data_IF_995248108668
#
_entry.id   IF_995248108668
#
_cell.length_a   1.000
_cell.length_b   1.000
_cell.length_c   1.000
_cell.angle_alpha   90.00
_cell.angle_beta   90.00
_cell.angle_gamma   90.00
#
_symmetry.space_group_name_H-M   'P 1'
#
loop_
_entity.id
_entity.type
_entity.pdbx_description
1 polymer ?
#
# COMPACT_ATOMS: atom_id res chain seq x y z
N UNK A 1 9.36 -3.70 9.31
CA UNK A 1 8.29 -2.53 8.93
C UNK A 1 7.72 -3.07 7.30
N UNK A 2 6.91 -2.11 7.37
CA UNK A 2 5.90 -2.06 5.85
C UNK A 2 5.81 -1.08 5.17
N UNK A 3 5.43 -1.10 4.02
CA UNK A 3 5.24 0.06 3.12
C UNK A 3 3.50 -0.69 3.28
N UNK A 4 2.89 0.65 3.00
CA UNK A 4 1.54 0.61 2.74
C UNK A 4 1.07 0.34 0.91
N UNK A 5 0.01 -0.62 1.01
CA UNK A 5 -0.37 -1.34 -0.28
C UNK A 5 -1.97 -1.41 0.15
N UNK A 6 -2.31 -1.07 -1.55
CA UNK A 6 -4.02 -0.85 -1.63
C UNK A 6 -3.94 -2.70 -2.52
N UNK A 7 -4.96 -2.88 -1.99
CA UNK A 7 -6.42 -3.86 -2.21
C UNK A 7 -7.25 -3.74 -2.76
N UNK A 8 -7.66 -4.20 -3.63
CA UNK A 8 -9.13 -4.32 -4.40
C UNK A 8 -9.72 -5.64 -5.04
N UNK A 9 -10.68 -5.61 -4.34
CA UNK A 9 -11.74 -6.91 -4.40
C UNK A 9 -12.76 -6.88 -6.13
N UNK A 10 -13.36 -7.90 -5.85
CA UNK A 10 -14.64 -7.15 -7.56
C UNK A 10 -13.86 -7.31 -8.91
N UNK A 11 -12.99 -6.37 -9.00
CA UNK A 11 -12.46 -6.13 -10.59
C UNK A 11 -11.06 -7.01 -10.08
N UNK A 12 -10.21 -6.92 -9.65
CA UNK A 12 -8.98 -8.04 -9.69
C UNK A 12 -8.97 -8.68 -8.92
N UNK A 13 -8.16 -9.80 -9.11
CA UNK A 13 -7.34 -10.73 -8.03
C UNK A 13 -6.09 -9.78 -7.76
N UNK A 14 -5.57 -9.30 -6.14
CA UNK A 14 -4.84 -8.79 -5.43
C UNK A 14 -3.53 -9.74 -5.41
N UNK A 15 -2.63 -9.66 -5.88
CA UNK A 15 -1.50 -10.45 -5.18
C UNK A 15 -0.58 -9.75 -4.79
N UNK A 16 0.14 -10.23 -3.27
CA UNK A 16 1.43 -9.33 -3.09
C UNK A 16 2.67 -10.57 -3.60
N UNK A 17 3.48 -9.74 -3.99
CA UNK A 17 4.97 -10.29 -4.31
C UNK A 17 5.96 -9.84 -2.92
N UNK A 18 6.30 -10.64 -2.65
CA UNK A 18 7.71 -10.29 -1.45
C UNK A 18 8.36 -10.64 -1.67
N UNK A 19 9.79 -10.24 -0.68
CA UNK A 19 11.47 -10.69 -1.16
C UNK A 19 11.60 -11.45 0.66
N UNK A 20 12.02 -12.52 0.94
CA UNK A 20 13.07 -13.04 1.45
C UNK A 20 13.79 -12.38 1.52
N UNK A 21 14.56 -11.74 2.00
CA UNK A 21 15.48 -10.29 2.12
C UNK A 21 16.63 -11.31 2.73
N UNK A 22 16.07 -11.35 4.14
CA UNK A 22 17.34 -12.49 4.94
C UNK A 22 17.84 -13.80 3.32
N UNK A 23 17.38 -14.50 2.97
CA UNK A 23 17.89 -14.91 2.15
C UNK A 23 18.52 -14.51 0.95
N UNK A 24 18.10 -14.00 0.79
CA UNK A 24 18.86 -12.82 -0.50
C UNK A 24 19.90 -12.60 -0.09
N UNK A 25 20.33 -11.81 1.06
CA UNK A 25 21.59 -10.82 1.42
C UNK A 25 22.57 -12.22 1.83
N UNK A 26 22.29 -13.61 2.38
CA UNK A 26 23.04 -14.61 2.71
C UNK A 26 23.03 -15.38 1.42
N UNK A 27 22.81 -15.46 0.62
CA UNK A 27 22.70 -16.24 -0.60
C UNK A 27 22.14 -18.10 -0.53
N UNK A 28 21.25 -18.12 0.91
CA UNK A 28 21.16 -19.11 0.86
C UNK A 28 19.30 -19.42 1.38
N UNK A 29 18.74 -20.39 1.43
CA UNK A 29 17.12 -20.41 1.93
C UNK A 29 17.36 -20.35 3.41
N UNK A 30 15.92 -19.34 3.52
CA UNK A 30 16.21 -19.40 5.16
C UNK A 30 14.41 -19.57 5.59
N UNK A 31 14.05 -20.23 6.08
CA UNK A 31 12.83 -20.17 6.69
C UNK A 31 12.51 -18.88 6.94
N UNK A 32 11.25 -18.56 6.48
CA UNK A 32 10.99 -17.15 7.03
C UNK A 32 9.19 -16.81 7.13
N UNK A 33 8.25 -16.78 8.27
CA UNK A 33 6.72 -16.20 8.44
C UNK A 33 6.77 -15.04 7.47
N UNK A 34 5.86 -15.17 6.31
CA UNK A 34 5.53 -14.13 5.96
C UNK A 34 3.68 -13.24 6.27
N UNK A 35 3.34 -12.34 7.07
CA UNK A 35 2.59 -12.01 7.64
C UNK A 35 1.94 -10.91 6.70
N UNK A 36 0.63 -11.03 6.32
CA UNK A 36 -0.21 -9.86 5.56
C UNK A 36 -1.20 -9.43 6.47
N UNK A 37 -1.13 -8.20 7.04
CA UNK A 37 -2.35 -7.84 7.76
C UNK A 37 -3.26 -6.67 6.77
N UNK A 38 -4.03 -6.95 6.87
CA UNK A 38 -5.45 -6.23 5.87
C UNK A 38 -6.08 -5.29 7.19
N UNK A 39 -6.24 -4.06 6.65
CA UNK A 39 -6.72 -3.01 7.32
C UNK A 39 -7.96 -2.27 6.13
N UNK A 40 -8.94 -2.00 6.91
CA UNK A 40 -10.45 -1.30 6.40
C UNK A 40 -10.20 -0.14 5.99
N UNK A 41 -11.03 0.31 5.09
CA UNK A 41 -10.99 1.68 4.38
C UNK A 41 -10.89 3.10 6.09
N UNK A 42 -11.40 2.49 7.16
CA UNK A 42 -11.37 3.23 8.19
C UNK A 42 -10.66 3.42 9.25
N UNK A 43 -9.06 2.12 8.71
CA UNK A 43 -8.18 2.04 9.53
C UNK A 43 -8.01 0.88 10.60
N UNK A 44 -8.63 0.33 10.27
CA UNK A 44 -8.90 -0.84 11.84
C UNK A 44 -8.60 -2.20 10.51
N UNK A 45 -7.76 -3.35 11.57
CA UNK A 45 -7.11 -4.69 11.34
C UNK A 45 -8.34 -5.68 10.80
N UNK A 46 -8.61 -5.75 9.38
CA UNK A 46 -10.12 -6.83 9.21
C UNK A 46 -9.48 -7.98 9.30
N UNK A 47 -8.41 -8.31 8.78
CA UNK A 47 -7.88 -9.97 8.25
C UNK A 47 -6.43 -9.82 8.82
N UNK A 48 -5.53 -11.00 9.40
CA UNK A 48 -4.30 -11.24 9.38
C UNK A 48 -4.08 -12.93 8.85
N UNK A 49 -3.24 -12.82 7.81
CA UNK A 49 -3.06 -14.20 6.79
C UNK A 49 -1.03 -14.51 7.19
N UNK A 50 -0.93 -15.43 7.81
CA UNK A 50 0.67 -16.03 7.56
C UNK A 50 0.89 -17.12 6.95
N UNK A 51 1.81 -17.08 6.27
CA UNK A 51 2.76 -18.05 4.82
C UNK A 51 3.63 -18.10 5.29
N UNK A 52 4.57 -19.49 5.85
CA UNK A 52 5.80 -20.05 5.87
C UNK A 52 6.29 -20.10 4.33
N UNK A 53 7.52 -20.23 4.28
CA UNK A 53 8.10 -20.22 2.93
C UNK A 53 9.77 -19.93 3.08
N UNK A 54 10.89 -20.71 2.40
CA UNK A 54 12.39 -20.32 2.54
C UNK A 54 12.30 -20.13 1.24
N UNK A 55 11.80 -19.70 -0.04
CA UNK A 55 11.85 -18.92 -1.02
C UNK A 55 12.55 -17.78 -1.15
N UNK A 56 13.44 -17.59 -2.11
CA UNK A 56 13.92 -15.99 -2.09
C UNK A 56 13.13 -15.25 -2.27
N UNK A 57 12.15 -15.02 -3.11
CA UNK A 57 10.88 -14.82 -3.08
C UNK A 57 9.33 -15.59 -3.28
N UNK A 58 8.52 -14.77 -3.07
CA UNK A 58 7.15 -15.38 -2.14
C UNK A 58 6.05 -14.46 -3.15
N UNK A 59 4.84 -15.27 -3.61
CA UNK A 59 4.08 -14.73 -4.45
C UNK A 59 2.61 -15.02 -3.63
N UNK A 60 1.30 -14.07 -3.00
CA UNK A 60 0.63 -14.90 -2.00
C UNK A 60 -0.43 -13.91 -2.54
N UNK A 61 -1.54 -14.69 -3.20
CA UNK A 61 -3.16 -14.57 -3.77
C UNK A 61 -3.64 -13.77 -2.25
N UNK A 62 -3.70 -12.60 -2.20
CA UNK A 62 -4.83 -12.17 -0.63
C UNK A 62 -5.90 -12.63 -0.28
N UNK A 63 -6.39 -13.09 0.69
CA UNK A 63 -7.50 -13.83 0.90
C UNK A 63 -8.59 -12.82 0.56
N UNK A 64 -9.79 -12.81 -0.08
CA UNK A 64 -11.16 -12.21 -0.06
C UNK A 64 -11.53 -12.07 1.82
N UNK A 65 -11.92 -10.18 2.14
CA UNK A 65 -11.98 -9.85 3.16
C UNK A 65 -13.13 -9.05 3.26
N UNK A 66 -14.06 -9.53 1.89
CA UNK A 66 -15.35 -8.82 1.96
C UNK A 66 -15.44 -6.83 1.54
N UNK A 67 -14.23 -6.69 1.28
CA UNK A 67 -13.82 -5.28 1.31
C UNK A 67 -13.71 -4.64 -0.11
N UNK A 68 -14.64 -3.56 -0.19
CA UNK A 68 -14.20 -3.73 -2.19
C UNK A 68 -12.82 -2.83 -2.26
N UNK A 69 -12.24 -2.00 -1.34
CA UNK A 69 -11.11 -1.62 -1.30
C UNK A 69 -10.55 -1.64 0.38
N UNK A 70 -9.05 -2.15 -0.18
CA UNK A 70 -8.21 -2.12 1.73
C UNK A 70 -6.99 -1.44 1.67
N UNK A 71 -6.27 -1.19 2.52
CA UNK A 71 -4.75 -1.17 2.63
C UNK A 71 -4.34 -2.76 3.27
N UNK A 72 -3.06 -2.90 3.14
CA UNK A 72 -2.34 -4.36 3.91
C UNK A 72 -1.02 -3.69 3.67
N UNK A 73 -0.02 -4.28 4.41
CA UNK A 73 1.07 -3.91 5.06
C UNK A 73 1.67 -5.73 5.04
N UNK A 74 2.72 -5.74 4.77
CA UNK A 74 3.41 -6.81 4.82
C UNK A 74 4.49 -7.40 5.79
N UNK A 75 4.61 -7.97 7.19
CA UNK A 75 5.41 -8.13 7.31
C UNK A 75 6.39 -9.44 7.73
N UNK A 76 7.38 -9.61 7.95
CA UNK A 76 7.96 -10.56 7.93
C UNK A 76 8.75 -11.15 9.85
N UNK A 77 8.60 -12.41 10.39
CA UNK A 77 9.09 -13.13 10.91
C UNK A 77 10.25 -14.48 10.49
N UNK A 78 11.08 -13.83 11.27
CA UNK A 78 12.45 -14.84 11.34
C UNK A 78 12.97 -15.36 12.77
N UNK A 79 12.67 -16.76 13.10
CA UNK A 79 13.35 -17.26 14.50
C UNK A 79 14.34 -16.62 15.11
N UNK A 80 14.10 -16.10 15.95
CA UNK A 80 15.26 -15.78 17.20
C UNK A 80 16.75 -16.13 16.62
N UNK A 81 16.81 -17.64 16.85
CA UNK A 81 18.52 -18.65 16.74
C UNK A 81 18.66 -18.17 15.01
N UNK A 82 17.82 -18.09 13.95
CA UNK A 82 18.14 -17.47 12.65
C UNK A 82 18.82 -15.95 12.86
N UNK A 83 17.89 -15.32 13.54
CA UNK A 83 18.52 -14.13 13.52
C UNK A 83 19.44 -13.89 14.27
N UNK A 84 20.01 -14.62 14.94
CA UNK A 84 21.78 -14.54 15.93
C UNK A 84 22.21 -14.93 15.50
N UNK A 85 22.41 -15.92 14.79
CA UNK A 85 23.58 -16.43 13.83
C UNK A 85 24.08 -15.60 12.78
N UNK A 86 22.97 -14.59 12.15
CA UNK A 86 23.38 -13.73 11.04
C UNK A 86 23.44 -12.38 11.67
N UNK A 87 23.17 -12.00 12.53
CA UNK A 87 23.43 -10.17 13.19
C UNK A 87 24.81 -10.38 13.75
N UNK A 88 25.30 -11.06 13.81
CA UNK A 88 27.02 -10.81 13.88
C UNK A 88 27.43 -10.61 12.82
N UNK A 89 27.02 -10.41 11.90
CA UNK A 89 27.63 -9.71 9.97
C UNK A 89 27.52 -8.21 9.87
N UNK A 90 28.59 -7.74 9.95
CA UNK A 90 28.87 -6.23 9.97
C UNK A 90 28.22 -5.52 8.43
N UNK A 91 27.63 -6.45 7.61
CA UNK A 91 27.02 -6.06 6.35
C UNK A 91 25.42 -6.23 6.65
N UNK A 92 24.68 -6.23 7.75
CA UNK A 92 23.64 -6.31 8.13
C UNK A 92 23.22 -4.65 8.26
N UNK A 93 23.02 -3.93 7.10
CA UNK A 93 22.52 -2.48 6.82
C UNK A 93 20.72 -2.68 7.27
N UNK A 94 20.19 -1.29 7.40
CA UNK A 94 18.76 -1.48 7.82
C UNK A 94 18.36 -2.80 7.04
N UNK A 95 17.51 -3.26 7.16
CA UNK A 95 16.12 -4.22 6.52
C UNK A 95 15.11 -3.63 6.74
N UNK A 96 14.75 -3.03 5.06
CA UNK A 96 13.43 -2.98 4.38
C UNK A 96 12.96 -4.13 3.69
N UNK A 97 11.88 -4.63 3.77
CA UNK A 97 11.48 -5.80 3.08
C UNK A 97 10.84 -5.15 1.85
N UNK A 98 11.08 -5.43 0.85
CA UNK A 98 10.63 -4.48 -0.49
C UNK A 98 9.66 -5.61 -0.55
N UNK A 99 8.44 -4.93 -1.47
CA UNK A 99 7.35 -6.23 -1.99
C UNK A 99 6.49 -4.70 -2.91
N UNK A 100 5.37 -5.67 -3.81
CA UNK A 100 5.28 -5.24 -4.74
C UNK A 100 3.41 -5.76 -4.60
N UNK A 101 2.96 -5.07 -5.28
CA UNK A 101 1.39 -5.35 -5.03
C UNK A 101 1.19 -5.33 -6.60
N UNK A 102 0.16 -6.69 -7.22
CA UNK A 102 0.15 -6.86 -8.39
C UNK A 102 -1.23 -6.97 -8.65
N UNK A 103 -1.83 -6.87 -9.66
CA UNK A 103 -3.50 -6.11 -9.92
C UNK A 103 -3.64 -7.23 -11.02
N UNK A 104 -4.36 -8.62 -10.83
CA UNK A 104 -4.77 -9.14 -12.10
C UNK A 104 -6.11 -8.98 -12.51
N UNK A 105 -6.91 -8.59 -13.76
CA UNK A 105 -7.99 -8.77 -14.51
C UNK A 105 -8.24 -10.15 -14.05
N UNK A 106 -9.49 -10.51 -14.17
CA UNK A 106 -10.11 -11.58 -13.90
C UNK A 106 -10.20 -12.09 -15.14
N UNK A 107 -10.00 -13.39 -15.59
CA UNK A 107 -9.57 -13.75 -17.35
C UNK A 107 -8.58 -13.20 -17.65
N UNK A 108 -7.75 -12.11 -17.34
CA UNK A 108 -6.65 -11.72 -17.97
C UNK A 108 -5.02 -12.41 -17.45
N UNK A 109 -4.14 -12.61 -18.35
CA UNK A 109 -2.85 -13.23 -17.85
C UNK A 109 -1.91 -12.09 -17.77
N UNK A 110 -2.50 -10.79 -18.00
CA UNK A 110 -1.76 -9.61 -17.78
C UNK A 110 -1.47 -9.11 -16.44
N UNK A 111 -0.59 -8.93 -15.83
CA UNK A 111 -0.74 -8.38 -13.98
C UNK A 111 0.24 -6.61 -14.05
N UNK A 112 -0.71 -5.58 -13.53
CA UNK A 112 0.01 -4.40 -13.84
C UNK A 112 0.33 -4.53 -12.36
N UNK A 113 1.67 -4.50 -11.56
CA UNK A 113 2.63 -4.46 -10.93
C UNK A 113 3.20 -3.01 -10.19
N UNK A 114 2.52 -2.68 -8.79
CA UNK A 114 3.00 -1.37 -8.49
C UNK A 114 3.35 -1.54 -6.96
N UNK A 115 4.53 -0.27 -6.89
CA UNK A 115 5.12 -0.26 -5.17
C UNK A 115 3.81 -0.13 -4.33
N UNK A 116 4.22 -0.28 -2.97
CA UNK A 116 3.58 -0.02 -1.70
C UNK A 116 4.14 1.89 -1.75
N UNK A 117 3.43 2.22 -0.86
CA UNK A 117 3.79 3.65 -0.92
C UNK A 117 4.28 3.77 0.72
N UNK A 118 5.50 4.50 0.84
CA UNK A 118 6.69 4.21 1.65
C UNK A 118 5.70 4.78 2.99
N UNK A 119 5.62 3.70 3.59
CA UNK A 119 5.00 3.51 5.20
C UNK A 119 5.17 3.01 6.24
N UNK A 120 6.81 2.91 6.80
CA UNK A 120 7.08 2.39 7.54
C UNK A 120 6.17 1.77 8.31
N UNK A 121 5.11 1.00 8.23
CA UNK A 121 4.37 0.92 9.72
C UNK A 121 4.03 -0.73 9.93
N UNK A 122 3.78 -1.03 10.98
CA UNK A 122 4.09 -2.40 11.69
C UNK A 122 3.40 -2.68 12.61
N UNK A 123 3.22 -3.26 12.98
CA UNK A 123 2.27 -4.41 14.58
C UNK A 123 3.52 -3.85 15.66
N UNK A 124 3.09 -3.46 16.79
CA UNK A 124 3.31 -3.07 18.05
C UNK A 124 3.04 -4.42 18.67
N UNK A 125 4.48 -4.60 20.21
CA UNK A 125 3.52 -5.93 20.68
C UNK A 125 2.38 -6.04 21.38
N UNK A 126 1.74 -4.97 21.29
CA UNK A 126 0.02 -5.09 21.43
C UNK A 126 -1.06 -5.47 20.54
N UNK A 127 -0.09 -5.90 19.33
CA UNK A 127 -0.91 -6.21 18.20
C UNK A 127 -1.72 -5.10 17.47
N UNK A 128 -1.22 -3.81 17.82
CA UNK A 128 -1.86 -2.14 17.34
C UNK A 128 -1.19 -1.75 16.23
N UNK A 129 -1.44 -1.33 15.05
CA UNK A 129 -0.80 -0.70 14.08
C UNK A 129 -0.29 0.28 14.60
N UNK A 130 1.13 0.40 14.23
CA UNK A 130 2.50 2.04 14.76
C UNK A 130 2.87 1.70 13.19
N UNK A 131 3.13 3.52 13.43
CA UNK A 131 3.95 4.13 12.03
C UNK A 131 5.07 5.04 12.61
N UNK A 132 5.86 4.84 11.99
CA UNK A 132 6.73 5.84 12.03
C UNK A 132 7.09 6.78 10.86
N UNK A 133 6.03 6.80 10.28
CA UNK A 133 5.90 7.93 8.79
C UNK A 133 5.53 8.85 10.00
N UNK A 134 5.40 10.15 9.57
CA UNK A 134 5.54 11.58 10.07
C UNK A 134 4.85 12.46 9.14
N UNK A 135 3.84 13.28 9.63
CA UNK A 135 3.27 14.51 8.51
C UNK A 135 3.54 15.79 9.03
N UNK A 136 4.60 16.14 8.28
CA UNK A 136 5.68 17.42 8.43
C UNK A 136 5.15 18.89 8.15
N UNK A 137 4.41 19.02 7.16
CA UNK A 137 3.82 20.10 6.29
C UNK A 137 2.76 19.54 5.59
N UNK A 138 1.98 21.15 5.08
CA UNK A 138 1.24 20.97 3.91
C UNK A 138 1.87 20.00 2.94
N UNK A 139 1.47 19.62 2.00
CA UNK A 139 2.23 18.89 0.45
C UNK A 139 1.22 19.09 -0.63
N UNK A 140 1.81 19.49 -1.69
CA UNK A 140 0.90 19.44 -3.33
C UNK A 140 1.54 18.85 -3.44
N UNK A 141 0.85 17.94 -4.54
CA UNK A 141 1.36 16.85 -5.69
C UNK A 141 0.40 17.43 -6.54
N UNK A 142 0.51 18.01 -7.36
CA UNK A 142 -0.08 17.91 -9.29
C UNK A 142 0.14 16.28 -9.67
N UNK A 143 -1.02 15.92 -10.66
CA UNK A 143 -0.49 14.67 -11.06
C UNK A 143 0.19 15.03 -12.49
N UNK A 144 0.85 14.18 -13.25
CA UNK A 144 1.49 14.56 -14.23
C UNK A 144 0.67 13.85 -15.55
N UNK A 145 -0.51 13.28 -15.17
CA UNK A 145 -1.26 13.06 -16.55
C UNK A 145 -2.65 13.42 -16.27
N UNK A 146 -3.40 13.97 -17.75
CA UNK A 146 -4.59 14.57 -18.32
C UNK A 146 -5.47 13.67 -18.22
N UNK A 147 -6.67 13.91 -16.99
CA UNK A 147 -7.82 13.11 -17.01
C UNK A 147 -8.90 13.66 -17.91
N UNK A 148 -9.17 12.67 -18.95
CA UNK A 148 -10.12 12.78 -20.06
C UNK A 148 -11.39 12.21 -19.20
N UNK A 149 -12.56 13.22 -20.22
CA UNK A 149 -14.43 12.37 -19.98
C UNK A 149 -14.72 11.42 -20.40
N UNK A 150 -13.90 10.53 -20.96
CA UNK A 150 -14.19 9.11 -21.78
C UNK A 150 -13.58 7.63 -20.85
N UNK A 151 -13.27 8.42 -19.39
CA UNK A 151 -12.65 7.15 -18.27
C UNK A 151 -13.30 7.94 -17.21
N UNK A 152 -13.84 6.99 -16.39
CA UNK A 152 -13.56 6.39 -14.99
C UNK A 152 -12.66 6.48 -14.04
N UNK A 153 -12.20 6.97 -13.12
CA UNK A 153 -10.85 7.21 -11.93
C UNK A 153 -11.32 6.51 -11.30
N UNK A 154 -10.55 5.53 -10.49
CA UNK A 154 -10.23 5.71 -9.06
C UNK A 154 -8.94 6.03 -8.48
N UNK A 155 -9.13 7.02 -7.51
CA UNK A 155 -7.58 7.98 -6.88
C UNK A 155 -7.86 7.07 -5.39
N UNK A 156 -6.79 5.98 -5.25
CA UNK A 156 -6.36 6.11 -3.52
C UNK A 156 -5.42 6.38 -3.36
N UNK A 157 -6.05 7.23 -1.64
CA UNK A 157 -5.35 7.95 -0.64
C UNK A 157 -5.15 7.16 0.50
N UNK A 158 -4.26 6.11 1.02
CA UNK A 158 -3.51 5.79 1.67
C UNK A 158 -3.23 7.00 2.98
N UNK A 159 -3.42 6.47 4.20
CA UNK A 159 -2.99 7.54 5.26
C UNK A 159 -2.20 6.51 6.30
N UNK A 160 0.09 6.27 5.92
CA UNK A 160 0.55 5.63 6.86
C UNK A 160 0.40 5.93 8.07
N UNK A 161 0.21 6.91 8.74
CA UNK A 161 0.10 7.13 9.69
C UNK A 161 -0.28 7.38 10.82
N UNK A 162 0.04 7.43 12.21
CA UNK A 162 -0.55 7.00 13.49
C UNK A 162 -2.38 8.79 13.57
N UNK A 163 -2.25 9.23 12.67
CA UNK A 163 -2.51 10.58 12.91
C UNK A 163 -3.87 10.89 11.98
N UNK A 164 -5.05 11.43 11.78
CA UNK A 164 -6.17 11.45 10.77
C UNK A 164 -5.28 12.45 9.75
N UNK A 165 -5.42 12.24 8.72
CA UNK A 165 -4.92 12.99 7.00
C UNK A 165 -6.40 13.62 6.60
N UNK A 166 -6.01 14.79 6.59
CA UNK A 166 -6.75 15.76 5.92
C UNK A 166 -6.53 15.63 4.46
N UNK A 167 -7.27 15.65 3.47
CA UNK A 167 -6.50 15.42 1.60
C UNK A 167 -7.78 16.69 1.14
N UNK A 168 -7.64 17.17 0.81
CA UNK A 168 -8.02 18.09 -0.55
C UNK A 168 -7.51 18.23 -1.86
N UNK A 169 -8.42 17.09 -2.94
CA UNK A 169 -8.59 17.00 -4.15
C UNK A 169 -8.89 18.12 -5.40
N UNK A 170 -8.26 19.18 -5.93
CA UNK A 170 -8.28 20.02 -6.54
C UNK A 170 -8.42 19.88 -7.60
N UNK A 171 -9.78 19.52 -8.89
CA UNK A 171 -9.62 19.61 -10.51
C UNK A 171 -9.55 21.15 -10.44
N UNK A 172 -8.64 21.24 -11.70
CA UNK A 172 -8.68 22.39 -12.50
C UNK A 172 -7.90 22.27 -13.94
N UNK A 173 -8.60 23.01 -14.73
CA UNK A 173 -8.51 23.35 -15.87
C UNK A 173 -7.02 23.68 -16.42
N UNK A 174 -7.11 23.73 -18.00
CA UNK A 174 -6.29 24.02 -18.50
C UNK A 174 -5.58 25.50 -18.17
N UNK A 175 -6.01 26.35 -17.83
CA UNK A 175 -5.95 27.43 -17.40
C UNK A 175 -5.22 27.97 -15.88
N UNK A 176 -5.65 27.02 -15.42
CA UNK A 176 -5.08 26.42 -13.45
C UNK A 176 -6.22 26.59 -12.72
N UNK A 177 -7.03 27.26 -13.31
CA UNK A 177 -8.43 27.75 -12.05
C UNK A 177 -8.91 26.25 -11.62
N UNK A 178 -9.16 26.58 -10.37
CA UNK A 178 -10.28 25.11 -9.95
C UNK A 178 -11.17 25.50 -10.20
N UNK A 179 -12.06 24.26 -10.78
CA UNK A 179 -13.58 24.46 -10.44
C UNK A 179 -13.99 23.34 -9.69
N UNK A 180 -13.26 22.19 -9.00
CA UNK A 180 -14.10 21.33 -7.92
C UNK A 180 -12.95 21.57 -6.80
N UNK A 181 -13.58 21.31 -5.66
CA UNK A 181 -12.70 20.91 -4.61
C UNK A 181 -13.29 19.65 -4.07
N UNK A 182 -12.48 18.25 -3.70
CA UNK A 182 -13.44 17.52 -3.16
C UNK A 182 -12.25 17.46 -1.80
N UNK A 183 -12.69 17.23 -0.52
CA UNK A 183 -12.30 17.18 0.53
C UNK A 183 -12.10 15.99 0.99
N UNK A 184 -11.92 15.08 1.96
CA UNK A 184 -11.88 14.11 2.77
C UNK A 184 -10.78 14.07 4.10
N UNK A 185 -11.52 13.89 5.37
CA UNK A 185 -10.63 13.63 6.23
C UNK A 185 -10.37 11.88 6.43
N UNK A 186 -9.28 11.38 6.36
CA UNK A 186 -8.57 10.05 5.75
C UNK A 186 -7.97 9.82 7.53
N UNK A 187 -8.73 8.28 8.19
CA UNK A 187 -8.79 8.09 9.62
C UNK A 187 -7.11 7.66 9.68
N UNK A 188 -6.34 7.24 10.93
CA UNK A 188 -5.15 7.02 10.95
C UNK A 188 -5.41 5.44 10.02
N UNK A 189 -4.18 4.91 9.64
CA UNK A 189 -3.89 3.64 8.82
C UNK A 189 -5.11 3.47 7.83
N UNK A 190 -6.23 4.27 7.17
CA UNK A 190 -7.30 4.01 6.29
C UNK A 190 -6.73 4.64 5.01
N UNK A 191 -8.12 4.46 4.47
CA UNK A 191 -7.77 4.57 2.70
C UNK A 191 -9.16 5.05 2.35
N UNK A 192 -8.90 6.60 1.49
CA UNK A 192 -9.98 6.76 0.79
C UNK A 192 -9.73 6.92 -0.81
N UNK A 193 -10.84 6.03 -1.15
CA UNK A 193 -11.11 5.89 -2.53
C UNK A 193 -12.05 7.01 -2.98
N UNK A 194 -11.23 8.04 -4.21
CA UNK A 194 -12.26 8.77 -4.22
C UNK A 194 -12.90 8.28 -6.05
N UNK A 195 -13.78 8.05 -6.75
CA UNK A 195 -14.17 7.67 -7.89
C UNK A 195 -14.35 9.29 -8.27
N UNK A 196 -14.01 9.55 -9.62
CA UNK A 196 -14.34 10.27 -10.64
C UNK A 196 -14.41 10.46 -11.70
N UNK A 197 -16.01 10.32 -12.39
CA UNK A 197 -16.42 10.08 -13.63
C UNK A 197 -16.24 10.88 -14.38
N UNK A 198 -16.01 10.49 -15.48
CA UNK A 198 -15.96 11.48 -17.04
C UNK A 198 -16.53 13.09 -16.81
N UNK A 199 -17.63 13.15 -16.35
CA UNK A 199 -18.34 14.62 -16.13
C UNK A 199 -17.76 15.38 -14.83
N UNK A 200 -17.62 14.77 -13.95
CA UNK A 200 -16.74 15.59 -12.83
C UNK A 200 -15.13 15.89 -13.49
N UNK A 201 -14.93 15.51 -14.67
CA UNK A 201 -13.40 16.27 -15.31
C UNK A 201 -13.38 16.92 -16.61
N UNK A 202 -14.92 16.98 -16.68
CA UNK A 202 -15.43 17.90 -17.56
C UNK A 202 -14.87 19.68 -17.57
N UNK A 203 -14.34 20.05 -18.62
CA UNK A 203 -13.58 21.32 -17.98
C UNK A 203 -12.75 21.64 -17.04
N UNK A 204 -11.98 20.37 -16.70
CA UNK A 204 -11.38 20.29 -15.87
C UNK A 204 -10.54 19.33 -15.67
N UNK A 205 -9.35 19.03 -16.32
CA UNK A 205 -8.48 18.26 -16.36
C UNK A 205 -7.24 17.17 -15.55
N UNK A 206 -6.88 18.61 -14.60
CA UNK A 206 -5.67 18.57 -14.09
C UNK A 206 -5.84 18.19 -12.31
N UNK A 207 -5.25 17.68 -11.64
CA UNK A 207 -5.71 17.04 -10.58
C UNK A 207 -4.60 16.88 -9.33
N UNK A 208 -5.17 18.08 -8.82
CA UNK A 208 -3.66 18.31 -7.45
C UNK A 208 -4.26 17.99 -6.32
N UNK A 209 -3.36 17.62 -5.15
CA UNK A 209 -3.57 17.40 -3.90
C UNK A 209 -2.98 17.53 -3.16
#
# INVERSE_FOLDING_TARGET
MSDLFIGREGVFRTRFHGENTLALVVGQRIPVEHIIVQISADGNVINESRYMSDDFRLSIDLPVVGHEMYSFIHLTDYDRQTLTNITRDDRFVARNHRGYTGYLMRDSEMESVVHGNFGLTYLGRSGRLRSLARQKAVHRYTAQEVFGEAFRYELCFPNPTARRLRMDVDVMDSTGVVTETMSRTIPRFGTWMLGLDGDQVRGGRYLSW
#
